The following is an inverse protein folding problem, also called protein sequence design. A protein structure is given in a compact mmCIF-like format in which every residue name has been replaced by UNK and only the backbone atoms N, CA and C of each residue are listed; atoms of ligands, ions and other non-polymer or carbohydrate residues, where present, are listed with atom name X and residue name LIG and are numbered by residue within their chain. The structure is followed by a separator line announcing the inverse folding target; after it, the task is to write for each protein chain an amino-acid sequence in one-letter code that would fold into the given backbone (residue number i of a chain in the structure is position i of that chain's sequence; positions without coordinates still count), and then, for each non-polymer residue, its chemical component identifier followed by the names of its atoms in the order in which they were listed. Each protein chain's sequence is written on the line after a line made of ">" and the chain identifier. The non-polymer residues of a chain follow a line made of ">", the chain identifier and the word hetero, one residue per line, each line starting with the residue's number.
data_IF_184812748077
#
_entry.id   IF_184812748077
#
_cell.length_a   1.000
_cell.length_b   1.000
_cell.length_c   1.000
_cell.angle_alpha   90.00
_cell.angle_beta   90.00
_cell.angle_gamma   90.00
#
_symmetry.space_group_name_H-M   'P 1'
#
loop_
_entity.id
_entity.type
_entity.pdbx_description
1 polymer ?
#
# COMPACT_ATOMS: atom_id res chain seq x y z
N UNK A 1 -30.27 22.57 27.05
CA UNK A 1 -29.16 22.84 26.18
C UNK A 1 -28.71 21.61 25.92
N UNK A 2 -28.38 21.73 24.55
CA UNK A 2 -27.76 20.65 23.72
C UNK A 2 -26.39 20.26 23.95
N UNK A 3 -25.55 21.29 23.95
CA UNK A 3 -24.31 20.99 24.36
C UNK A 3 -23.65 21.44 25.92
N UNK A 4 -22.10 21.06 26.31
CA UNK A 4 -21.70 21.18 27.18
C UNK A 4 -20.33 21.77 27.00
N UNK A 5 -19.93 22.90 27.96
CA UNK A 5 -18.93 23.53 27.16
C UNK A 5 -17.62 22.59 27.20
N UNK A 6 -17.57 21.53 27.56
CA UNK A 6 -16.35 20.66 27.45
C UNK A 6 -16.83 19.85 26.64
N UNK A 7 -18.15 19.25 26.37
CA UNK A 7 -18.66 18.09 25.59
C UNK A 7 -18.67 18.49 24.19
N UNK A 8 -19.07 17.11 23.47
CA UNK A 8 -19.82 17.29 22.00
C UNK A 8 -20.58 18.08 21.83
N UNK A 9 -20.87 19.32 20.78
CA UNK A 9 -21.48 19.85 20.49
C UNK A 9 -23.19 19.75 20.32
N UNK A 10 -23.61 19.03 20.10
CA UNK A 10 -24.54 17.79 20.02
C UNK A 10 -24.39 16.51 20.88
N UNK A 11 -25.41 16.78 21.83
CA UNK A 11 -25.76 15.53 23.03
C UNK A 11 -27.03 14.55 22.41
N UNK A 12 -25.80 13.75 21.47
CA UNK A 12 -26.63 12.79 20.74
C UNK A 12 -27.93 11.81 21.60
N UNK A 13 -27.50 10.90 22.99
CA UNK A 13 -28.52 10.37 23.77
C UNK A 13 -29.82 11.38 24.19
N UNK A 14 -29.85 12.53 24.02
CA UNK A 14 -31.01 13.15 24.14
C UNK A 14 -31.89 13.50 22.53
N UNK A 15 -31.24 12.97 21.47
CA UNK A 15 -31.85 13.29 20.18
C UNK A 15 -33.38 12.48 19.86
N UNK A 16 -34.19 13.03 19.65
CA UNK A 16 -35.48 12.25 19.15
C UNK A 16 -35.04 11.75 17.40
N UNK A 17 -34.39 11.08 16.95
CA UNK A 17 -33.97 10.39 15.44
C UNK A 17 -35.27 10.55 14.96
N UNK A 18 -36.24 9.72 15.30
CA UNK A 18 -37.83 9.90 14.40
C UNK A 18 -37.95 11.21 14.25
N UNK A 19 -38.02 12.17 15.01
CA UNK A 19 -38.52 13.68 14.85
C UNK A 19 -37.75 13.99 14.05
N UNK A 20 -35.96 13.80 13.97
CA UNK A 20 -35.29 14.69 12.68
C UNK A 20 -35.68 13.58 11.37
N UNK A 21 -35.86 12.19 11.38
CA UNK A 21 -36.05 11.79 10.10
C UNK A 21 -36.83 12.32 9.37
N UNK A 22 -37.80 13.15 10.06
CA UNK A 22 -38.88 13.36 8.97
C UNK A 22 -38.64 14.97 8.60
N UNK A 23 -37.64 15.04 8.70
CA UNK A 23 -37.32 16.83 7.79
C UNK A 23 -35.80 16.65 7.32
N UNK A 24 -35.99 15.97 5.80
CA UNK A 24 -34.58 15.53 4.84
C UNK A 24 -33.77 16.51 5.11
N UNK A 25 -33.33 17.97 4.93
CA UNK A 25 -32.22 18.45 5.02
C UNK A 25 -31.61 18.55 6.91
N UNK A 26 -32.52 18.36 7.25
CA UNK A 26 -31.79 18.24 8.62
C UNK A 26 -30.96 17.19 9.23
N UNK A 27 -31.62 16.23 8.52
CA UNK A 27 -31.83 14.93 8.62
C UNK A 27 -30.36 14.40 7.82
N UNK A 28 -30.20 14.93 6.96
CA UNK A 28 -28.86 14.78 6.22
C UNK A 28 -27.72 15.57 6.88
N UNK A 29 -27.50 16.80 7.00
CA UNK A 29 -26.74 17.37 8.28
C UNK A 29 -26.46 16.75 8.94
N UNK A 30 -27.24 16.18 10.23
CA UNK A 30 -27.05 15.72 11.09
C UNK A 30 -26.53 14.31 11.01
N UNK A 31 -26.47 13.64 10.04
CA UNK A 31 -26.37 12.18 9.44
C UNK A 31 -24.90 12.67 9.15
N UNK A 32 -24.67 13.24 8.70
CA UNK A 32 -23.00 14.03 8.07
C UNK A 32 -21.91 14.54 9.63
N UNK A 33 -22.75 15.33 10.32
CA UNK A 33 -21.87 15.43 11.94
C UNK A 33 -21.87 14.31 12.08
N UNK A 34 -22.98 13.66 12.75
CA UNK A 34 -22.93 12.15 13.98
C UNK A 34 -21.53 11.06 13.03
N UNK A 35 -21.39 11.07 11.56
CA UNK A 35 -21.37 10.11 11.09
C UNK A 35 -19.46 10.28 10.85
N UNK A 36 -19.13 11.77 10.26
CA UNK A 36 -18.05 12.46 9.92
C UNK A 36 -17.19 12.96 11.04
N UNK A 37 -18.00 13.81 12.44
CA UNK A 37 -17.05 14.55 13.08
C UNK A 37 -17.59 13.85 14.57
N UNK A 38 -18.55 13.34 15.19
CA UNK A 38 -18.64 12.42 16.16
C UNK A 38 -18.08 10.62 16.10
N UNK A 39 -17.78 10.56 14.83
CA UNK A 39 -17.56 8.90 14.52
C UNK A 39 -18.37 7.81 14.96
N UNK A 40 -19.47 8.63 15.78
CA UNK A 40 -21.15 7.44 16.37
C UNK A 40 -21.44 6.52 14.98
N UNK A 41 -20.99 5.57 14.43
CA UNK A 41 -21.71 4.52 13.06
C UNK A 41 -23.14 4.18 13.58
N UNK A 42 -23.05 3.71 15.29
CA UNK A 42 -24.09 3.18 15.77
C UNK A 42 -25.18 4.22 15.65
N UNK A 43 -25.51 5.80 15.79
CA UNK A 43 -26.81 6.22 16.07
C UNK A 43 -26.78 6.71 14.42
N UNK A 44 -26.03 6.53 13.87
CA UNK A 44 -25.72 7.07 12.42
C UNK A 44 -26.06 6.35 11.52
N UNK A 45 -26.29 5.05 11.84
CA UNK A 45 -26.93 3.83 12.10
C UNK A 45 -28.64 3.86 11.40
N UNK A 46 -28.52 4.03 12.81
CA UNK A 46 -30.32 3.82 13.44
C UNK A 46 -30.93 5.52 12.50
N UNK A 47 -30.43 6.53 12.89
CA UNK A 47 -30.83 8.12 12.05
C UNK A 47 -31.11 7.55 10.55
N UNK A 48 -29.71 7.06 10.13
CA UNK A 48 -30.33 6.24 8.27
C UNK A 48 -31.35 5.54 8.16
N UNK A 49 -31.72 4.22 8.70
CA UNK A 49 -32.90 3.51 8.85
C UNK A 49 -34.21 4.26 9.71
N UNK A 50 -34.16 5.24 9.94
CA UNK A 50 -35.30 5.77 10.24
C UNK A 50 -35.48 6.79 9.26
N UNK A 51 -34.66 6.54 8.50
CA UNK A 51 -34.81 8.71 7.80
C UNK A 51 -35.17 7.50 6.15
N UNK A 52 -34.62 6.45 6.33
CA UNK A 52 -34.57 5.51 4.74
C UNK A 52 -36.17 4.62 4.83
N UNK A 53 -36.43 4.49 6.21
CA UNK A 53 -38.26 3.83 5.84
C UNK A 53 -39.29 5.40 5.92
N UNK A 54 -38.57 6.65 6.76
CA UNK A 54 -39.89 7.75 5.94
C UNK A 54 -39.94 7.97 4.87
N UNK A 55 -38.41 7.94 3.89
CA UNK A 55 -38.96 8.20 2.19
C UNK A 55 -38.91 7.17 1.82
N UNK A 56 -40.05 5.87 2.31
CA UNK A 56 -40.32 4.62 1.52
C UNK A 56 -39.18 3.76 0.94
N UNK A 57 -38.09 3.39 1.00
CA UNK A 57 -36.97 3.46 0.21
C UNK A 57 -37.12 3.89 -0.83
N UNK A 58 -37.07 5.22 -1.24
CA UNK A 58 -36.94 5.74 -2.48
C UNK A 58 -35.71 6.42 -2.87
N UNK A 59 -35.42 7.21 -2.02
CA UNK A 59 -34.30 8.04 -2.19
C UNK A 59 -33.13 7.11 -1.72
N UNK A 60 -31.78 7.35 -3.24
CA UNK A 60 -31.26 6.62 -3.36
C UNK A 60 -29.87 6.75 -2.13
N UNK A 61 -29.89 8.80 -1.62
CA UNK A 61 -28.40 8.95 -0.79
C UNK A 61 -28.55 7.92 0.60
N UNK A 62 -30.04 8.08 1.02
CA UNK A 62 -29.89 7.13 2.54
C UNK A 62 -29.63 6.33 2.35
N UNK A 63 -29.69 5.02 1.32
CA UNK A 63 -29.42 4.40 0.75
C UNK A 63 -27.92 3.80 0.92
N UNK A 64 -27.43 4.50 -0.03
CA UNK A 64 -25.91 4.98 0.61
C UNK A 64 -25.41 4.98 1.50
N UNK A 65 -26.15 6.00 2.16
CA UNK A 65 -25.37 6.38 3.64
C UNK A 65 -25.72 4.93 4.75
N UNK A 66 -26.57 4.31 4.39
CA UNK A 66 -27.10 3.12 5.25
C UNK A 66 -25.82 2.06 5.17
N UNK A 67 -25.36 1.90 3.43
CA UNK A 67 -24.23 0.98 3.35
C UNK A 67 -22.77 1.42 3.93
N UNK A 68 -22.68 3.16 4.24
CA UNK A 68 -21.10 3.11 4.45
C UNK A 68 -21.47 2.97 5.93
N UNK A 69 -22.73 3.00 6.76
CA UNK A 69 -22.76 2.67 8.20
C UNK A 69 -22.15 0.87 8.38
N UNK A 70 -23.07 0.26 7.34
CA UNK A 70 -22.83 -1.18 7.22
C UNK A 70 -21.34 -1.56 6.99
N UNK A 71 -21.25 -0.93 6.04
CA UNK A 71 -19.36 -1.21 5.91
C UNK A 71 -17.84 -0.99 6.70
N UNK A 72 -18.71 0.06 7.94
CA UNK A 72 -18.00 0.03 9.13
C UNK A 72 -17.74 -0.77 9.83
N UNK A 73 -19.17 -0.78 9.61
CA UNK A 73 -19.17 -2.08 11.05
C UNK A 73 -18.87 -3.75 10.73
N UNK A 74 -18.28 -3.95 9.17
CA UNK A 74 -18.25 -4.57 8.89
C UNK A 74 -19.24 -5.79 7.80
N UNK A 75 -20.29 -5.27 7.96
CA UNK A 75 -21.33 -5.73 7.16
C UNK A 75 -21.53 -5.78 5.93
N UNK A 76 -20.46 -6.52 5.31
CA UNK A 76 -20.29 -6.09 3.93
C UNK A 76 -21.61 -6.13 2.90
N UNK A 77 -21.96 -7.75 3.05
CA UNK A 77 -23.03 -8.07 2.26
C UNK A 77 -24.34 -7.30 2.61
N UNK A 78 -24.50 -6.82 3.83
CA UNK A 78 -25.81 -5.63 3.74
C UNK A 78 -25.86 -4.22 2.99
N UNK A 79 -24.07 -3.87 3.12
CA UNK A 79 -23.81 -3.01 2.44
C UNK A 79 -23.72 -3.01 0.84
N UNK A 80 -23.48 -4.43 0.47
CA UNK A 80 -23.45 -4.77 -0.95
C UNK A 80 -25.28 -4.67 -1.81
N UNK A 81 -26.25 -5.09 -0.88
CA UNK A 81 -27.74 -4.84 -0.90
C UNK A 81 -28.01 -3.60 -1.09
N UNK A 82 -27.69 -2.77 -0.26
CA UNK A 82 -28.31 -1.31 -0.15
C UNK A 82 -27.51 -0.26 -1.42
N UNK A 83 -26.78 -0.81 -1.53
CA UNK A 83 -25.44 -0.40 -2.76
C UNK A 83 -26.15 -0.26 -4.13
N UNK A 84 -26.47 -1.75 -4.63
CA UNK A 84 -26.98 -2.43 -5.23
C UNK A 84 -28.37 -1.89 -5.67
N UNK A 85 -29.44 -1.73 -4.64
CA UNK A 85 -30.86 -1.36 -4.61
C UNK A 85 -30.51 0.33 -4.72
N UNK A 86 -29.77 0.73 -4.32
CA UNK A 86 -29.31 2.88 -4.94
C UNK A 86 -29.25 2.62 -5.87
N UNK A 87 -28.46 1.69 -6.76
CA UNK A 87 -27.95 1.73 -8.50
C UNK A 87 -29.29 1.46 -8.97
N UNK A 88 -30.41 1.02 -8.26
CA UNK A 88 -31.97 0.89 -9.55
C UNK A 88 -32.66 2.13 -9.77
N UNK A 89 -32.13 2.95 -8.57
CA UNK A 89 -32.99 4.35 -8.72
C UNK A 89 -32.33 5.04 -9.43
N UNK A 90 -31.02 5.43 -8.88
CA UNK A 90 -30.28 6.22 -9.43
C UNK A 90 -28.73 5.87 -9.88
N UNK A 91 -27.90 6.21 -11.13
CA UNK A 91 -26.53 6.14 -11.13
C UNK A 91 -25.79 7.41 -10.16
N UNK A 92 -25.23 6.91 -9.52
CA UNK A 92 -23.94 8.36 -9.03
C UNK A 92 -22.63 7.31 -8.79
N UNK A 93 -21.94 8.08 -9.02
CA UNK A 93 -20.20 7.99 -8.85
C UNK A 93 -19.89 7.11 -7.74
N UNK A 94 -20.32 8.15 -6.78
CA UNK A 94 -20.20 7.32 -5.24
C UNK A 94 -20.42 6.20 -4.80
N UNK A 95 -21.92 5.91 -5.37
CA UNK A 95 -22.67 5.00 -5.07
C UNK A 95 -21.65 3.46 -5.84
N UNK A 96 -21.10 3.68 -7.22
CA UNK A 96 -19.82 2.84 -7.59
C UNK A 96 -18.37 2.74 -6.68
N UNK A 97 -18.25 3.81 -7.10
CA UNK A 97 -17.02 3.53 -5.51
C UNK A 97 -17.04 2.66 -4.12
N UNK A 98 -18.02 3.00 -3.58
CA UNK A 98 -18.65 2.45 -2.65
C UNK A 98 -18.27 0.68 -2.65
N UNK A 99 -19.68 0.65 -3.85
CA UNK A 99 -19.88 -1.35 -4.03
C UNK A 99 -18.71 -2.01 -4.67
N UNK A 100 -17.42 -1.27 -5.01
CA UNK A 100 -16.10 -1.87 -5.28
C UNK A 100 -15.14 -1.61 -4.05
N UNK A 101 -15.51 -0.81 -3.21
CA UNK A 101 -14.93 -0.78 -1.73
C UNK A 101 -14.95 -1.82 -1.03
N UNK A 102 -16.49 -2.57 -0.51
CA UNK A 102 -17.36 -3.63 -0.73
C UNK A 102 -16.85 -4.46 -1.42
N UNK A 103 -16.92 -4.97 -2.64
CA UNK A 103 -16.08 -5.95 -3.50
C UNK A 103 -14.77 -6.31 -3.05
N UNK A 104 -13.93 -5.58 -3.17
CA UNK A 104 -12.42 -5.30 -2.57
C UNK A 104 -11.87 -5.84 -0.99
N UNK A 105 -13.15 -5.47 -0.11
CA UNK A 105 -13.20 -6.08 1.14
C UNK A 105 -13.41 -7.85 0.84
N UNK A 106 -14.39 -8.34 0.26
CA UNK A 106 -14.97 -9.19 0.24
C UNK A 106 -14.42 -10.62 -0.62
N UNK A 107 -12.78 -9.80 -1.28
CA UNK A 107 -11.37 -10.23 -1.73
C UNK A 107 -12.45 -10.76 -3.09
N UNK A 108 -13.14 -9.69 -3.84
CA UNK A 108 -13.67 -10.20 -5.29
C UNK A 108 -13.38 -8.78 -6.18
N UNK A 109 -11.78 -8.64 -6.46
CA UNK A 109 -11.42 -7.77 -7.14
C UNK A 109 -11.64 -7.42 -8.69
N UNK A 110 -12.09 -9.11 -9.30
CA UNK A 110 -12.76 -8.86 -10.63
C UNK A 110 -13.63 -8.71 -10.77
N UNK A 111 -14.87 -8.85 -9.78
CA UNK A 111 -15.85 -8.32 -9.81
C UNK A 111 -16.20 -6.34 -9.67
N UNK A 112 -15.40 -6.11 -8.92
CA UNK A 112 -15.11 -4.27 -8.46
C UNK A 112 -14.21 -4.27 -9.62
N UNK A 113 -13.99 -4.51 -10.77
CA UNK A 113 -13.25 -4.01 -11.76
C UNK A 113 -14.50 -4.16 -12.75
N UNK A 114 -15.01 -5.21 -12.43
CA UNK A 114 -16.55 -5.24 -13.85
C UNK A 114 -17.32 -3.68 -13.26
N UNK A 115 -17.54 -3.55 -11.73
CA UNK A 115 -18.84 -2.84 -11.72
C UNK A 115 -18.08 -1.16 -11.83
N UNK A 116 -16.87 -1.30 -11.63
CA UNK A 116 -16.32 0.04 -12.33
C UNK A 116 -16.15 0.50 -13.64
N UNK A 117 -15.70 -0.53 -14.66
CA UNK A 117 -16.18 -0.73 -16.31
C UNK A 117 -17.72 -0.37 -16.42
N UNK A 118 -19.01 -0.59 -15.46
CA UNK A 118 -20.13 -0.53 -15.78
C UNK A 118 -20.47 1.28 -15.55
N UNK A 119 -19.86 1.20 -14.20
CA UNK A 119 -19.55 3.27 -13.83
C UNK A 119 -19.22 3.63 -15.18
N UNK A 120 -18.15 3.54 -15.78
CA UNK A 120 -17.35 3.74 -16.60
C UNK A 120 -18.39 4.15 -18.36
N UNK A 121 -19.07 3.37 -18.17
CA UNK A 121 -19.83 3.17 -19.22
C UNK A 121 -21.24 4.20 -19.18
N UNK A 122 -21.46 4.66 -17.78
CA UNK A 122 -22.46 5.65 -17.66
C UNK A 122 -21.93 6.94 -17.57
N UNK A 123 -20.51 7.17 -17.03
CA UNK A 123 -19.55 8.74 -16.62
C UNK A 123 -18.27 8.09 -17.53
N UNK A 124 -18.52 8.56 -18.55
CA UNK A 124 -17.08 8.81 -19.54
C UNK A 124 -15.67 9.33 -19.40
N UNK A 125 -15.06 9.06 -18.74
CA UNK A 125 -13.92 9.58 -18.87
C UNK A 125 -13.39 9.75 -17.16
N UNK A 126 -14.13 9.75 -16.56
CA UNK A 126 -14.69 9.80 -15.05
C UNK A 126 -12.96 9.42 -14.59
N UNK A 127 -12.31 10.40 -14.20
CA UNK A 127 -10.70 10.18 -13.48
C UNK A 127 -10.98 8.99 -11.97
N UNK A 128 -12.10 9.52 -11.05
CA UNK A 128 -12.01 8.79 -10.00
C UNK A 128 -12.26 7.00 -10.19
N UNK A 129 -12.68 7.08 -11.18
CA UNK A 129 -13.11 5.12 -11.63
C UNK A 129 -12.39 4.68 -11.87
N UNK A 130 -11.86 5.32 -13.24
CA UNK A 130 -10.63 5.07 -13.71
C UNK A 130 -9.01 4.68 -12.81
N UNK A 131 -8.95 5.58 -11.77
CA UNK A 131 -8.09 5.34 -10.71
C UNK A 131 -8.49 3.99 -9.81
N UNK A 132 -9.79 3.95 -9.65
CA UNK A 132 -10.24 2.66 -9.04
C UNK A 132 -10.20 1.62 -9.49
N UNK A 133 -9.77 1.47 -10.73
CA UNK A 133 -9.85 0.20 -11.29
C UNK A 133 -8.15 -0.12 -11.07
N UNK A 134 -7.34 1.04 -11.80
CA UNK A 134 -6.05 1.22 -11.80
C UNK A 134 -5.02 0.27 -10.09
N UNK A 135 -5.80 1.05 -9.04
CA UNK A 135 -5.55 0.36 -7.45
C UNK A 135 -5.87 -1.14 -7.49
N UNK A 136 -6.78 -1.33 -8.27
CA UNK A 136 -7.29 -2.77 -8.42
C UNK A 136 -6.07 -3.73 -8.62
N UNK A 137 -6.04 -3.32 -10.00
CA UNK A 137 -4.79 -3.85 -10.79
C UNK A 137 -3.52 -3.49 -9.64
N UNK A 138 -3.12 -2.81 -9.43
CA UNK A 138 -2.01 -2.52 -8.56
C UNK A 138 -1.59 -3.30 -7.63
N UNK A 139 -3.05 -3.59 -6.72
CA UNK A 139 -3.55 -4.10 -5.53
C UNK A 139 -3.43 -5.75 -5.88
N UNK A 140 -3.04 -6.36 -7.01
CA UNK A 140 -3.45 -7.54 -7.58
C UNK A 140 -1.58 -7.99 -8.33
N UNK A 141 -0.83 -7.04 -8.18
CA UNK A 141 0.20 -6.81 -8.74
C UNK A 141 0.55 -7.01 -10.08
N UNK A 142 -0.77 -6.53 -10.77
CA UNK A 142 -0.08 -6.02 -12.39
C UNK A 142 -0.54 -5.40 -12.81
N UNK A 143 1.03 -4.54 -12.57
CA UNK A 143 1.32 -3.43 -12.94
C UNK A 143 1.15 -2.97 -14.48
N UNK A 144 1.37 -3.84 -15.14
CA UNK A 144 1.13 -3.35 -16.73
C UNK A 144 -0.20 -2.82 -16.93
N UNK A 145 -1.62 -3.44 -16.44
CA UNK A 145 -2.45 -2.93 -16.68
C UNK A 145 -3.23 -1.40 -15.81
N UNK A 146 -2.35 -1.99 -14.37
CA UNK A 146 -2.11 -0.67 -13.76
C UNK A 146 -1.55 0.76 -14.47
N UNK A 147 -0.54 0.39 -14.56
CA UNK A 147 -0.20 1.69 -15.29
C UNK A 147 -0.64 2.20 -16.91
N UNK A 148 -2.02 1.20 -17.12
CA UNK A 148 -2.34 1.60 -19.03
C UNK A 148 -3.29 2.30 -18.15
N UNK A 149 -4.07 1.63 -16.95
CA UNK A 149 -5.46 2.61 -16.33
C UNK A 149 -4.84 4.12 -15.89
N UNK A 150 -3.83 4.22 -15.14
CA UNK A 150 -3.30 5.72 -14.84
C UNK A 150 -2.84 6.32 -15.75
N UNK A 151 -2.55 5.60 -16.92
CA UNK A 151 -2.35 6.82 -18.43
C UNK A 151 -3.47 7.06 -19.22
N UNK A 152 -4.58 6.73 -18.65
CA UNK A 152 -5.74 6.79 -19.34
C UNK A 152 -6.52 8.03 -18.54
N UNK A 153 -5.94 7.73 -16.97
CA UNK A 153 -6.22 8.62 -15.76
C UNK A 153 -5.76 9.75 -15.77
N UNK A 154 -4.69 10.35 -16.85
CA UNK A 154 -3.82 11.19 -16.97
C UNK A 154 -4.24 12.19 -18.53
N UNK A 155 -4.54 11.42 -19.40
CA UNK A 155 -5.56 11.66 -20.31
C UNK A 155 -6.46 12.65 -20.31
N UNK A 156 -7.66 12.35 -19.20
CA UNK A 156 -8.89 13.23 -18.82
C UNK A 156 -7.63 14.45 -17.40
N UNK A 157 -7.15 14.19 -16.31
CA UNK A 157 -6.68 15.17 -15.50
C UNK A 157 -5.14 14.92 -15.99
N UNK A 158 -4.28 15.18 -16.63
CA UNK A 158 -2.81 15.68 -17.16
C UNK A 158 -2.16 16.02 -15.51
N UNK A 159 -2.85 16.48 -13.97
CA UNK A 159 -2.34 16.91 -12.52
C UNK A 159 -2.70 16.26 -11.89
N UNK A 160 -2.95 14.34 -11.98
CA UNK A 160 -3.46 13.49 -10.89
C UNK A 160 -2.27 13.09 -10.21
N UNK A 161 -1.79 13.31 -9.34
CA UNK A 161 -1.02 13.24 -8.25
C UNK A 161 -0.08 11.79 -8.37
N UNK A 162 -1.12 11.07 -7.90
CA UNK A 162 -1.20 9.36 -7.60
C UNK A 162 -0.78 8.80 -9.09
N UNK A 163 -1.83 9.20 -10.18
CA UNK A 163 -1.29 8.26 -11.53
C UNK A 163 0.40 8.85 -11.92
N UNK A 164 0.86 10.01 -11.74
CA UNK A 164 2.54 10.36 -12.18
C UNK A 164 2.85 9.68 -11.23
N UNK A 165 2.85 9.54 -9.76
CA UNK A 165 4.06 8.84 -8.59
C UNK A 165 3.81 7.68 -9.17
N UNK A 166 2.54 6.81 -9.64
CA UNK A 166 2.91 5.19 -10.00
C UNK A 166 3.14 5.26 -11.49
N UNK A 167 3.10 5.24 -12.48
CA UNK A 167 3.53 5.93 -13.75
C UNK A 167 5.28 6.49 -13.41
N UNK A 168 5.68 6.76 -12.40
CA UNK A 168 7.38 7.41 -11.82
C UNK A 168 7.87 6.11 -11.25
N UNK A 169 7.38 5.67 -10.48
CA UNK A 169 7.96 4.36 -9.92
C UNK A 169 8.14 3.60 -10.69
N UNK A 170 7.07 3.29 -12.03
CA UNK A 170 6.62 1.92 -12.53
C UNK A 170 8.56 2.31 -14.05
N UNK A 171 8.28 3.38 -14.01
CA UNK A 171 10.11 3.99 -15.70
C UNK A 171 10.91 4.01 -14.20
N UNK A 172 11.44 3.69 -13.54
CA UNK A 172 12.46 3.52 -12.27
C UNK A 172 12.76 2.14 -12.02
N UNK A 173 12.01 1.39 -11.42
CA UNK A 173 12.24 -0.05 -11.89
C UNK A 173 12.06 -0.87 -12.95
N UNK A 174 11.79 -0.04 -14.41
CA UNK A 174 11.73 -0.67 -15.89
C UNK A 174 13.46 -0.34 -15.83
N UNK A 175 13.94 0.04 -15.51
CA UNK A 175 15.71 0.96 -15.53
C UNK A 175 15.54 1.80 -16.70
N UNK A 176 14.64 2.86 -15.94
CA UNK A 176 14.57 4.30 -16.76
C UNK A 176 14.32 5.15 -16.06
N UNK A 177 15.66 5.19 -15.01
CA UNK A 177 15.74 6.64 -14.04
C UNK A 177 15.67 7.70 -14.09
N UNK A 178 15.96 8.04 -15.09
CA UNK A 178 16.24 9.34 -15.86
C UNK A 178 14.40 10.17 -16.53
N UNK A 179 13.74 8.80 -16.65
CA UNK A 179 11.98 9.46 -17.18
C UNK A 179 11.09 9.46 -15.95
N UNK A 180 12.17 8.33 -15.29
CA UNK A 180 11.13 8.67 -13.63
C UNK A 180 11.12 9.88 -12.79
N UNK A 181 12.73 10.60 -13.23
CA UNK A 181 12.80 11.60 -12.25
C UNK A 181 12.28 12.96 -13.07
N UNK A 182 11.72 12.69 -14.58
CA UNK A 182 11.28 13.81 -14.94
C UNK A 182 10.08 14.28 -14.14
N UNK A 183 9.36 13.06 -13.97
CA UNK A 183 8.02 12.70 -12.96
C UNK A 183 7.81 12.95 -12.36
N UNK A 184 8.56 12.85 -11.32
CA UNK A 184 8.65 13.01 -9.92
C UNK A 184 9.32 14.38 -9.88
N UNK A 185 9.97 15.07 -10.57
CA UNK A 185 10.26 16.63 -10.46
C UNK A 185 8.55 17.42 -10.88
N UNK A 186 8.09 16.87 -11.72
CA UNK A 186 6.84 17.91 -11.81
C UNK A 186 5.74 17.26 -10.88
N UNK A 187 5.50 16.53 -10.05
CA UNK A 187 4.87 16.39 -8.63
C UNK A 187 5.84 17.39 -8.09
N UNK A 188 6.86 17.93 -7.93
CA UNK A 188 7.91 18.68 -6.84
C UNK A 188 7.27 20.40 -7.74
N UNK A 189 7.13 20.14 -8.97
CA UNK A 189 6.78 21.46 -9.38
C UNK A 189 4.91 21.83 -9.27
N UNK A 190 4.19 21.09 -8.99
CA UNK A 190 2.86 21.07 -8.18
C UNK A 190 2.74 20.95 -6.80
N UNK A 191 3.61 21.10 -5.97
CA UNK A 191 3.71 21.34 -4.87
C UNK A 191 3.05 20.27 -3.76
N UNK A 192 3.43 19.31 -4.49
CA UNK A 192 4.04 17.90 -3.52
C UNK A 192 5.30 17.86 -2.36
N UNK A 193 5.31 18.19 -1.00
CA UNK A 193 6.17 18.19 -1.05
C UNK A 193 6.16 17.34 0.31
N UNK A 194 6.76 16.24 0.26
CA UNK A 194 7.10 15.27 1.76
C UNK A 194 8.14 14.47 1.29
N UNK A 195 8.28 13.45 2.24
CA UNK A 195 9.91 12.87 2.35
C UNK A 195 9.67 11.62 1.35
N UNK A 196 9.11 10.96 1.11
CA UNK A 196 8.87 9.93 0.08
C UNK A 196 9.31 10.39 -1.16
N UNK A 197 9.35 11.57 -1.66
CA UNK A 197 9.03 12.18 -2.83
C UNK A 197 10.55 12.65 -3.01
N UNK A 198 10.98 13.03 -1.91
CA UNK A 198 12.43 13.70 -1.89
C UNK A 198 13.35 12.14 -1.84
N UNK A 199 12.64 10.74 -1.27
CA UNK A 199 13.61 9.81 -0.76
C UNK A 199 13.63 9.40 -2.47
N UNK A 200 12.23 9.28 -3.22
CA UNK A 200 12.36 8.58 -4.33
C UNK A 200 13.16 9.22 -5.44
N UNK A 201 13.27 11.06 -5.23
CA UNK A 201 14.31 12.01 -6.14
C UNK A 201 15.84 11.49 -6.16
N UNK A 202 16.07 11.13 -5.14
CA UNK A 202 17.34 11.09 -3.96
C UNK A 202 17.92 9.26 -4.95
N UNK A 203 16.76 8.33 -5.03
CA UNK A 203 17.45 7.72 -5.55
C UNK A 203 17.44 7.47 -7.27
N UNK A 204 16.38 8.16 -8.04
CA UNK A 204 16.25 8.34 -9.35
C UNK A 204 17.74 9.01 -9.44
N UNK A 205 17.94 9.96 -8.53
CA UNK A 205 19.42 11.12 -9.53
C UNK A 205 20.57 10.22 -8.66
N UNK A 206 20.61 8.94 -8.39
CA UNK A 206 21.39 8.04 -8.10
C UNK A 206 21.68 7.45 -9.24
N UNK A 207 20.92 6.78 -9.66
CA UNK A 207 20.79 5.73 -10.77
C UNK A 207 20.89 6.27 -12.30
N UNK A 208 20.39 7.86 -11.88
CA UNK A 208 20.87 8.93 -13.32
C UNK A 208 22.01 9.51 -12.55
N UNK A 209 22.85 8.89 -12.32
CA UNK A 209 23.94 9.08 -12.34
C UNK A 209 24.79 10.91 -11.53
N UNK A 210 23.32 11.56 -11.44
CA UNK A 210 23.65 13.11 -11.26
C UNK A 210 23.47 13.17 -9.36
N UNK A 211 25.12 12.33 -8.74
CA UNK A 211 25.38 12.27 -7.53
C UNK A 211 25.10 13.42 -6.94
N UNK A 212 25.36 14.73 -7.51
CA UNK A 212 25.52 16.39 -6.40
C UNK A 212 24.29 16.28 -6.34
N UNK A 213 23.12 16.15 -6.48
CA UNK A 213 21.82 15.88 -6.15
C UNK A 213 21.05 15.22 -5.30
N UNK A 214 21.72 13.57 -5.16
CA UNK A 214 21.66 12.39 -4.52
C UNK A 214 21.16 12.70 -2.52
N UNK A 215 22.33 13.65 -2.14
CA UNK A 215 22.89 13.74 -0.69
C UNK A 215 21.67 14.86 -0.21
N UNK A 216 21.78 15.82 -1.29
CA UNK A 216 20.93 16.90 -0.98
C UNK A 216 19.35 16.47 -1.06
N UNK A 217 18.65 15.54 -2.04
CA UNK A 217 17.36 14.96 -1.99
C UNK A 217 17.34 13.97 -0.43
N UNK A 218 18.18 13.45 -0.37
CA UNK A 218 18.08 12.14 0.84
C UNK A 218 17.82 13.45 2.24
N UNK A 219 18.75 14.18 2.40
CA UNK A 219 18.70 15.56 3.31
C UNK A 219 17.14 16.06 3.79
N UNK A 220 16.73 16.56 2.47
CA UNK A 220 15.61 16.76 2.56
C UNK A 220 14.59 15.43 2.66
N UNK A 221 14.76 14.72 2.66
CA UNK A 221 13.51 13.40 2.65
C UNK A 221 13.90 12.99 4.74
N UNK A 222 14.92 12.98 5.08
CA UNK A 222 14.94 13.02 6.42
C UNK A 222 14.82 13.91 7.23
N UNK A 223 14.72 14.90 6.28
CA UNK A 223 14.23 16.35 7.53
C UNK A 223 12.68 16.38 7.50
N UNK A 224 11.81 15.52 6.20
CA UNK A 224 10.27 15.52 6.71
C UNK A 224 10.03 14.21 6.58
N UNK A 225 10.36 13.51 6.74
CA UNK A 225 10.57 11.98 7.09
C UNK A 225 9.47 11.78 8.72
N UNK A 226 8.74 11.34 8.70
CA UNK A 226 7.80 10.97 9.80
C UNK A 226 8.52 9.41 10.56
N UNK A 227 7.53 9.00 11.76
CA UNK A 227 8.28 7.24 12.26
C UNK A 227 7.82 6.25 11.13
N UNK A 228 7.22 6.69 10.33
CA UNK A 228 6.65 5.31 9.21
C UNK A 228 7.62 5.07 8.44
N UNK A 229 8.11 7.05 7.79
CA UNK A 229 9.23 6.40 6.31
C UNK A 229 10.33 6.61 6.48
N UNK A 230 10.46 6.94 8.09
CA UNK A 230 12.31 7.50 7.83
C UNK A 230 13.55 6.55 8.11
N UNK A 231 12.89 4.87 8.01
CA UNK A 231 13.34 3.60 8.51
C UNK A 231 13.31 3.33 6.82
N UNK A 232 12.52 3.37 5.60
CA UNK A 232 12.74 3.23 4.52
C UNK A 232 13.96 4.62 3.81
N UNK A 233 14.12 5.69 4.50
CA UNK A 233 14.71 6.57 3.75
C UNK A 233 16.50 5.88 4.39
N UNK A 234 16.68 5.55 5.42
CA UNK A 234 17.82 4.80 5.89
C UNK A 234 18.05 4.21 4.81
N UNK A 235 17.41 2.61 4.65
CA UNK A 235 17.78 1.64 3.91
C UNK A 235 18.07 2.41 2.94
N UNK A 236 17.55 3.31 1.65
CA UNK A 236 17.74 3.88 0.80
C UNK A 236 19.30 4.41 0.80
N UNK A 237 19.39 5.08 1.77
CA UNK A 237 21.02 5.40 1.41
C UNK A 237 21.72 4.30 1.88
N UNK A 238 21.21 3.08 2.66
CA UNK A 238 22.42 2.13 2.40
C UNK A 238 22.47 1.40 1.66
N UNK A 239 21.22 1.48 0.37
CA UNK A 239 21.53 0.78 -0.85
C UNK A 239 22.47 1.69 -1.87
N UNK A 240 22.24 3.06 -1.98
CA UNK A 240 23.39 4.23 -2.01
C UNK A 240 24.47 4.05 -1.78
N UNK A 241 25.18 3.81 -0.46
CA UNK A 241 26.00 3.92 0.09
C UNK A 241 26.86 2.38 -0.67
N UNK A 242 26.17 1.14 -0.69
CA UNK A 242 26.59 -0.13 -1.11
C UNK A 242 26.79 -0.01 -2.75
N UNK A 243 26.10 0.89 -3.71
CA UNK A 243 26.56 1.62 -5.06
C UNK A 243 27.84 1.80 -5.05
N UNK A 244 28.13 3.00 -4.11
CA UNK A 244 29.22 3.65 -3.68
C UNK A 244 30.28 2.85 -3.50
N UNK A 245 30.31 1.90 -2.71
CA UNK A 245 31.53 0.61 -2.29
C UNK A 245 31.36 1.10 -0.65
N UNK A 246 30.77 2.15 0.02
CA UNK A 246 30.89 2.83 1.59
C UNK A 246 30.27 1.58 2.41
N UNK A 247 30.33 0.28 2.74
CA UNK A 247 30.18 -0.77 3.22
C UNK A 247 29.95 -0.51 4.88
N UNK A 248 31.08 0.74 5.62
CA UNK A 248 31.16 1.20 6.77
C UNK A 248 29.63 2.01 7.09
N UNK A 249 29.07 3.01 6.28
CA UNK A 249 28.29 4.05 6.28
C UNK A 249 26.82 3.35 5.62
N UNK A 250 27.01 2.08 4.50
CA UNK A 250 26.13 1.01 4.63
C UNK A 250 25.32 0.27 5.55
N UNK A 251 26.34 -0.30 5.99
CA UNK A 251 25.86 -1.56 7.59
C UNK A 251 25.69 -0.06 8.78
N UNK A 252 25.97 1.24 9.09
CA UNK A 252 25.57 1.97 9.55
C UNK A 252 23.68 2.55 9.47
N UNK A 253 23.51 2.72 8.04
CA UNK A 253 22.47 2.85 7.53
C UNK A 253 21.48 1.72 8.03
N UNK A 254 21.24 0.84 7.80
CA UNK A 254 20.80 -0.44 8.06
C UNK A 254 20.59 -0.61 9.23
N UNK A 255 21.66 -0.16 10.03
CA UNK A 255 21.39 -0.28 11.93
C UNK A 255 20.26 0.92 11.89
N UNK A 256 20.54 1.84 11.45
CA UNK A 256 19.27 3.09 11.83
C UNK A 256 17.94 2.57 11.73
N UNK A 257 18.08 1.85 9.96
CA UNK A 257 16.74 1.23 9.27
C UNK A 257 16.46 0.00 10.53
N UNK A 258 17.02 -0.70 10.95
CA UNK A 258 16.40 -1.26 12.31
C UNK A 258 16.11 -0.75 14.08
N UNK A 259 17.02 0.49 14.36
CA UNK A 259 16.22 1.15 15.18
C UNK A 259 15.38 1.86 15.10
N UNK A 260 14.48 2.13 13.48
CA UNK A 260 13.12 2.72 13.58
C UNK A 260 11.94 1.97 13.51
N UNK A 261 12.64 1.04 12.56
CA UNK A 261 11.56 -0.58 12.09
C UNK A 261 12.23 -1.67 12.50
N UNK A 262 12.10 -2.54 13.35
CA UNK A 262 12.53 -3.78 14.05
C UNK A 262 12.08 -4.84 13.06
N UNK A 263 11.11 -4.71 12.28
CA UNK A 263 10.57 -5.61 11.75
C UNK A 263 11.09 -5.73 9.91
N UNK A 264 11.69 -4.93 10.03
CA UNK A 264 12.17 -4.87 8.29
C UNK A 264 13.16 -5.24 7.65
N UNK A 265 13.01 -6.73 7.26
CA UNK A 265 13.79 -7.78 6.59
C UNK A 265 14.72 -7.64 5.96
N UNK A 266 14.62 -7.01 5.04
CA UNK A 266 15.52 -6.59 4.06
C UNK A 266 16.69 -6.07 4.84
N UNK A 267 16.72 -5.03 5.56
CA UNK A 267 17.63 -4.70 6.38
C UNK A 267 18.74 -5.54 7.20
N UNK A 268 17.83 -6.77 7.58
CA UNK A 268 18.61 -8.00 8.66
C UNK A 268 19.10 -8.83 7.48
N UNK A 269 18.65 -8.44 5.98
CA UNK A 269 19.60 -9.61 4.71
C UNK A 269 20.43 -8.97 4.81
N UNK A 270 20.65 -7.52 4.35
CA UNK A 270 21.64 -7.30 4.00
C UNK A 270 23.08 -6.99 5.20
N UNK A 271 22.92 -6.67 6.34
CA UNK A 271 23.79 -6.52 6.82
C UNK A 271 23.87 -7.99 6.97
N UNK A 272 23.13 -9.51 7.35
CA UNK A 272 24.05 -10.28 7.31
C UNK A 272 24.85 -11.03 6.08
N UNK A 273 24.70 -9.66 4.59
CA UNK A 273 25.66 -9.98 3.79
C UNK A 273 26.80 -9.18 3.76
N UNK A 274 26.47 -8.06 4.77
CA UNK A 274 27.61 -7.13 5.09
C UNK A 274 28.57 -8.28 6.36
N UNK A 275 28.07 -8.67 6.95
CA UNK A 275 28.66 -9.46 8.49
C UNK A 275 29.53 -10.83 7.51
N UNK A 276 29.10 -11.41 6.62
CA UNK A 276 29.59 -12.58 5.93
C UNK A 276 30.83 -11.98 4.92
N UNK A 277 31.39 -10.74 4.42
CA UNK A 277 31.66 -10.35 3.78
C UNK A 277 32.89 -9.65 4.67
N UNK A 278 32.43 -9.64 5.97
CA UNK A 278 34.00 -9.23 7.22
C UNK A 278 34.49 -10.24 7.73
N UNK A 279 33.53 -11.82 6.82
CA UNK A 279 34.33 -13.61 7.50
C UNK A 279 33.32 -13.63 9.00
N UNK A 280 32.37 -12.75 9.06
CA UNK A 280 31.86 -13.07 10.19
C UNK A 280 30.62 -14.30 10.89
N UNK A 281 30.64 -15.66 10.23
CA UNK A 281 29.89 -16.47 9.55
C UNK A 281 28.99 -16.68 10.79
N UNK A 282 28.91 -16.55 11.77
CA UNK A 282 27.86 -16.97 13.21
C UNK A 282 26.79 -15.24 13.05
N UNK A 283 27.33 -14.69 12.58
CA UNK A 283 26.85 -13.14 12.75
C UNK A 283 25.39 -13.15 11.38
N UNK A 284 26.18 -13.32 10.73
CA UNK A 284 25.20 -13.14 9.22
C UNK A 284 24.40 -14.21 9.13
N UNK A 285 24.43 -15.61 9.94
CA UNK A 285 23.49 -16.69 10.44
C UNK A 285 22.67 -16.08 10.85
N UNK A 286 22.34 -15.35 12.24
CA UNK A 286 21.78 -14.84 13.04
C UNK A 286 20.47 -13.65 12.38
N UNK A 287 21.20 -12.56 11.57
CA UNK A 287 20.55 -11.88 10.54
C UNK A 287 19.50 -12.85 9.62
N UNK A 288 19.96 -13.35 8.86
CA UNK A 288 19.38 -14.16 7.89
C UNK A 288 18.19 -15.10 8.33
N UNK A 289 18.49 -15.52 9.62
CA UNK A 289 17.20 -15.91 10.73
C UNK A 289 16.33 -15.46 11.25
N UNK A 290 16.95 -14.33 11.11
CA UNK A 290 15.60 -12.64 11.79
C UNK A 290 14.90 -12.43 10.51
N UNK A 291 15.43 -12.39 9.60
CA UNK A 291 15.21 -12.13 8.17
C UNK A 291 13.94 -12.48 7.44
N UNK A 292 14.31 -14.25 7.44
CA UNK A 292 13.33 -15.27 7.27
C UNK A 292 12.38 -15.70 8.20
N UNK A 293 12.53 -15.19 9.38
CA UNK A 293 11.29 -15.33 10.65
C UNK A 293 10.45 -13.88 10.27
N UNK A 294 10.58 -12.91 9.79
CA UNK A 294 9.92 -12.10 10.35
C UNK A 294 9.03 -11.81 8.64
N UNK A 295 9.69 -12.06 7.29
CA UNK A 295 9.09 -12.23 5.81
C UNK A 295 9.57 -13.45 5.41
N UNK A 296 8.67 -14.77 5.87
CA UNK A 296 9.59 -15.90 5.23
C UNK A 296 9.28 -15.97 3.75
N UNK A 297 8.40 -15.53 3.24
CA UNK A 297 8.02 -15.08 1.71
C UNK A 297 9.25 -14.52 0.90
N UNK A 298 10.12 -13.92 1.66
CA UNK A 298 11.48 -13.51 0.90
C UNK A 298 12.10 -14.90 0.55
N UNK A 299 12.91 -15.07 -1.10
CA UNK A 299 13.48 -15.60 -1.05
C UNK A 299 14.57 -15.39 -0.75
N UNK A 300 15.29 -14.61 -0.72
CA UNK A 300 16.90 -13.97 -0.65
C UNK A 300 17.19 -14.83 0.62
N UNK A 301 17.24 -14.29 1.84
CA UNK A 301 17.39 -14.48 3.46
C UNK A 301 17.48 -16.14 3.29
N UNK A 302 16.55 -17.02 2.42
CA UNK A 302 16.73 -18.77 2.39
C UNK A 302 18.19 -18.98 1.33
N UNK A 303 18.03 -18.03 0.59
CA UNK A 303 19.52 -18.48 -0.64
C UNK A 303 20.41 -18.23 0.15
N UNK A 304 20.52 -16.77 1.04
CA UNK A 304 21.59 -16.65 1.67
C UNK A 304 22.25 -17.21 2.49
N UNK A 305 21.13 -17.64 3.18
CA UNK A 305 21.35 -18.84 5.03
C UNK A 305 22.04 -20.34 3.84
N UNK A 306 20.95 -20.49 2.65
CA UNK A 306 21.48 -22.20 2.06
C UNK A 306 22.95 -21.78 1.24
N UNK A 307 23.18 -20.92 0.83
CA UNK A 307 24.74 -20.74 0.17
C UNK A 307 25.68 -20.89 1.62
N UNK A 308 25.37 -20.36 2.54
CA UNK A 308 26.07 -20.14 3.72
C UNK A 308 26.61 -21.21 4.21
N UNK A 309 25.54 -22.16 4.86
CA UNK A 309 25.27 -23.32 5.30
C UNK A 309 25.97 -24.50 4.27
N UNK A 310 25.96 -24.49 3.26
CA UNK A 310 26.62 -25.29 2.18
C UNK A 310 27.97 -24.75 2.42
N UNK A 311 28.73 -23.49 2.17
CA UNK A 311 30.32 -23.27 2.71
C UNK A 311 30.54 -23.80 4.08
N UNK A 312 29.97 -23.88 5.04
CA UNK A 312 29.86 -24.28 6.25
C UNK A 312 30.22 -26.19 6.05
N UNK A 313 29.42 -26.69 5.54
CA UNK A 313 29.54 -28.25 5.46
C UNK A 313 28.56 -28.88 6.16
N UNK A 314 27.50 -27.69 6.46
CA UNK A 314 26.09 -28.04 6.83
C UNK A 314 24.67 -28.67 5.93
N UNK A 315 25.07 -29.23 4.82
CA UNK A 315 24.26 -30.16 3.56
C UNK A 315 22.81 -30.58 4.18
N UNK A 316 22.84 -30.67 5.34
CA UNK A 316 20.89 -30.88 5.38
C UNK A 316 20.39 -29.01 5.80
N UNK A 317 20.63 -28.21 6.10
CA UNK A 317 19.74 -26.82 6.51
C UNK A 317 20.01 -26.31 5.32
N UNK A 318 21.35 -26.58 4.20
CA UNK A 318 21.52 -26.07 3.02
C UNK A 318 20.59 -26.35 2.54
N UNK A 319 19.83 -27.69 2.15
CA UNK A 319 19.14 -28.36 1.14
C UNK A 319 17.49 -27.50 2.17
N UNK A 320 17.48 -27.86 2.84
CA UNK A 320 16.47 -27.28 3.51
C UNK A 320 15.54 -25.87 3.42
N UNK A 321 17.07 -25.33 3.53
CA UNK A 321 16.82 -23.42 2.99
C UNK A 321 17.08 -23.54 2.13
N UNK A 322 17.60 -24.07 0.91
CA UNK A 322 16.88 -24.15 -0.41
C UNK A 322 15.93 -23.98 -1.42
N UNK A 323 15.54 -25.10 -0.68
CA UNK A 323 14.18 -25.73 -0.49
C UNK A 323 13.02 -24.47 -0.94
N UNK A 324 13.27 -23.84 0.65
CA UNK A 324 12.19 -22.70 0.89
C UNK A 324 12.74 -21.69 -0.13
N UNK A 325 14.02 -21.42 -0.85
CA UNK A 325 14.13 -20.38 -1.53
C UNK A 325 13.48 -20.29 -2.88
N UNK A 326 13.22 -21.34 -3.20
CA UNK A 326 12.67 -21.86 -4.84
C UNK A 326 11.62 -21.66 -4.37
N UNK A 327 10.34 -22.54 -3.25
CA UNK A 327 9.07 -22.14 -3.16
C UNK A 327 8.87 -20.93 -3.33
N UNK A 328 9.48 -19.99 -2.24
CA UNK A 328 9.27 -18.73 -2.59
C UNK A 328 9.31 -18.00 -3.76
N UNK A 329 10.47 -17.88 -4.24
CA UNK A 329 10.59 -17.97 -5.23
C UNK A 329 11.15 -18.75 -6.66
N UNK A 330 10.24 -19.18 -7.68
CA UNK A 330 10.71 -20.72 -8.42
C UNK A 330 10.83 -20.37 -9.62
N UNK A 331 11.39 -18.68 -10.02
CA UNK A 331 12.38 -18.28 -11.17
C UNK A 331 13.95 -18.50 -11.09
N UNK A 332 14.25 -17.96 -9.52
CA UNK A 332 15.33 -17.76 -9.56
C UNK A 332 16.28 -19.10 -9.15
N UNK A 333 17.45 -18.42 -10.20
CA UNK A 333 17.89 -19.46 -11.25
C UNK A 333 19.30 -20.35 -9.79
N UNK A 334 20.09 -19.23 -9.70
CA UNK A 334 21.05 -19.52 -8.22
C UNK A 334 19.87 -20.76 -7.52
N UNK A 335 19.57 -20.61 -6.88
CA UNK A 335 18.62 -21.19 -5.84
C UNK A 335 18.31 -22.94 -6.22
N UNK A 336 17.78 -23.04 -7.88
CA UNK A 336 17.59 -23.75 -8.69
C UNK A 336 18.53 -24.74 -8.64
N UNK A 337 19.68 -24.10 -8.79
CA UNK A 337 20.92 -24.94 -9.05
C UNK A 337 22.02 -25.52 -7.99
N UNK A 338 21.78 -24.83 -6.71
CA UNK A 338 22.29 -25.05 -5.82
C UNK A 338 21.13 -26.23 -5.06
N UNK A 339 20.38 -26.07 -5.30
CA UNK A 339 19.18 -27.33 -4.50
C UNK A 339 19.68 -28.78 -5.81
N UNK A 340 19.90 -28.35 -6.82
CA UNK A 340 20.31 -30.04 -7.66
C UNK A 340 21.46 -29.60 -7.47
N UNK A 341 22.53 -29.16 -7.01
CA UNK A 341 24.02 -29.66 -6.51
C UNK A 341 23.54 -30.69 -4.79
N UNK A 342 22.79 -29.90 -4.24
CA UNK A 342 22.72 -30.26 -3.29
C UNK A 342 22.00 -31.84 -3.17
N UNK A 343 20.84 -31.81 -4.10
CA UNK A 343 20.18 -33.65 -4.33
C UNK A 343 21.13 -34.39 -4.63
N UNK A 344 22.04 -33.93 -6.06
CA UNK A 344 23.21 -34.25 -6.43
C UNK A 344 24.07 -35.39 -5.02
N UNK A 345 24.80 -34.20 -4.38
CA UNK A 345 25.15 -34.91 -3.36
C UNK A 345 24.80 -36.11 -2.49
N UNK A 346 23.61 -35.75 -1.85
CA UNK A 346 22.15 -36.79 -1.59
C UNK A 346 22.36 -38.09 -1.86
N UNK A 347 22.12 -37.93 -3.36
CA UNK A 347 22.20 -39.28 -4.45
C UNK A 347 23.54 -40.12 -4.22
N UNK A 348 24.09 -39.40 -3.88
CA UNK A 348 25.82 -40.08 -4.08
C UNK A 348 25.94 -40.79 -2.51
N UNK A 349 25.14 -40.27 -1.56
CA UNK A 349 25.56 -40.96 0.13
C UNK A 349 24.59 -42.06 -0.05
#
# INVERSE_FOLDING_TARGET
>A
MLSTPDGPFINLARLNFAKYAARPNLAKALFEYIFHHENDVRNALELAALATETCQFKDWWWKVQLAKCYYRLGMYRDAEKQLKSSLKHQDMIDTYLYLCKVYTRLDQPMTAIEVFKQGLEKFQGETTLLAGIARIYEGMNDMDNAVKFYKDVLNFDSMHIEAIAVIATQHFYSDQPEVALKFFRRLLQMGVYNGELFNNLGLCCFYAQQYDMTLTCFERALSLADEQTIAEVWYNIGHVALGIGDMNLAYQCFRLTLSNNNDHAEAYNNLGVLELRKGHAEQARAFFQAAFVISPHMYEPHYNWAALSDQLGDLQSSYNAAKRAVEAFPNHVDSKDLLKQLKHHFSLL
#
